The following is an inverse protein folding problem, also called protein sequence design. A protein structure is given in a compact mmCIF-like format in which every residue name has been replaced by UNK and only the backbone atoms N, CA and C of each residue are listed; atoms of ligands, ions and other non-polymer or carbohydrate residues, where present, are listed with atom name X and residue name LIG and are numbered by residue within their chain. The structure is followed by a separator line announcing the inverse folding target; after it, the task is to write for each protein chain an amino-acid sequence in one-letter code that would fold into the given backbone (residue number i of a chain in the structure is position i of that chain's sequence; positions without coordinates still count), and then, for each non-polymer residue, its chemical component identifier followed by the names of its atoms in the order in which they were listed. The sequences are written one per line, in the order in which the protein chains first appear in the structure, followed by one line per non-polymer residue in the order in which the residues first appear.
data_IF_837080216543
#
_entry.id   IF_837080216543
#
_cell.length_a   1.000
_cell.length_b   1.000
_cell.length_c   1.000
_cell.angle_alpha   90.00
_cell.angle_beta   90.00
_cell.angle_gamma   90.00
#
_symmetry.space_group_name_H-M   'P 1'
#
loop_
_entity.id
_entity.type
_entity.pdbx_description
1 polymer ?
#
# COMPACT_ATOMS: atom_id res chain seq x y z
N UNK A 1 -9.42 -6.45 18.27
CA UNK A 1 -7.71 -6.85 17.44
C UNK A 1 -8.49 -6.29 15.77
N UNK A 2 -8.17 -5.14 15.45
CA UNK A 2 -8.30 -5.17 14.30
C UNK A 2 -6.93 -5.28 13.07
N UNK A 3 -6.84 -6.33 11.76
CA UNK A 3 -5.57 -6.64 11.15
C UNK A 3 -5.84 -5.84 9.75
N UNK A 4 -4.20 -5.22 9.25
CA UNK A 4 -4.36 -4.15 8.29
C UNK A 4 -3.86 -4.71 7.30
N UNK A 5 -3.96 -4.86 6.24
CA UNK A 5 -3.59 -5.48 4.93
C UNK A 5 -3.04 -4.87 4.43
N UNK A 6 -1.42 -4.84 3.84
CA UNK A 6 -1.09 -4.08 2.68
C UNK A 6 -0.98 -4.99 1.27
N UNK A 7 -1.93 -3.99 0.42
CA UNK A 7 -1.70 -4.61 -1.26
C UNK A 7 -0.81 -4.22 -1.67
N UNK A 8 -0.78 -4.95 -2.99
CA UNK A 8 0.30 -3.88 -4.44
C UNK A 8 -1.36 -4.55 -5.59
N UNK A 9 -1.21 -3.23 -6.29
CA UNK A 9 -1.78 -3.18 -7.37
C UNK A 9 -0.96 -2.78 -8.55
N UNK A 10 -0.92 -4.23 -9.44
CA UNK A 10 0.01 -4.04 -10.77
C UNK A 10 -0.53 -2.38 -12.09
N UNK A 11 0.02 -1.82 -12.59
CA UNK A 11 -0.20 -0.58 -13.36
C UNK A 11 -1.27 -1.74 -14.41
N UNK A 12 -0.80 -2.77 -14.92
CA UNK A 12 -1.44 -3.51 -15.52
C UNK A 12 -2.72 -4.32 -15.16
N UNK A 13 -2.85 -4.74 -14.15
CA UNK A 13 -3.71 -5.02 -13.84
C UNK A 13 -4.45 -4.37 -12.24
N UNK A 14 -4.92 -3.35 -12.40
CA UNK A 14 -5.23 -2.22 -11.12
C UNK A 14 -6.49 -2.94 -10.35
N UNK A 15 -7.15 -4.42 -10.94
CA UNK A 15 -8.39 -4.60 -10.48
C UNK A 15 -7.68 -5.97 -9.80
N UNK A 16 -6.23 -6.62 -9.69
CA UNK A 16 -6.30 -7.68 -9.08
C UNK A 16 -5.12 -6.93 -8.10
N UNK A 17 -5.25 -6.38 -7.17
CA UNK A 17 -4.63 -6.06 -6.02
C UNK A 17 -3.90 -7.70 -5.42
N UNK A 18 -2.68 -7.31 -5.48
CA UNK A 18 -2.08 -8.55 -4.70
C UNK A 18 -1.46 -8.31 -3.12
N UNK A 19 -2.16 -9.22 -2.10
CA UNK A 19 -2.19 -9.31 -1.04
C UNK A 19 -0.42 -9.55 -0.35
N UNK A 20 0.70 -8.64 -0.10
CA UNK A 20 1.95 -8.11 0.03
C UNK A 20 2.36 -9.37 1.86
N UNK A 21 1.36 -8.11 2.46
CA UNK A 21 1.43 -8.81 3.87
C UNK A 21 0.40 -8.37 4.97
N UNK A 22 0.16 -9.05 5.87
CA UNK A 22 -0.64 -8.88 7.41
C UNK A 22 -0.13 -8.65 8.13
N UNK A 23 -0.62 -7.10 9.08
CA UNK A 23 -0.47 -6.88 10.37
C UNK A 23 -1.23 -6.11 11.27
N UNK A 24 -0.87 -6.27 12.70
CA UNK A 24 -1.95 -5.65 13.50
C UNK A 24 -1.67 -4.21 13.71
N UNK A 25 -0.32 -3.35 13.43
CA UNK A 25 0.47 -2.62 13.25
C UNK A 25 0.76 -1.75 11.81
N UNK A 26 -0.42 -0.89 11.80
CA UNK A 26 -0.17 -0.39 10.31
C UNK A 26 1.11 0.48 9.94
N UNK A 27 2.05 0.98 11.14
CA UNK A 27 3.20 1.45 10.61
C UNK A 27 4.46 0.58 10.77
N UNK A 28 4.28 -0.63 10.47
CA UNK A 28 5.15 -1.77 10.28
C UNK A 28 5.07 -2.04 8.96
N UNK A 29 3.02 -1.69 8.31
CA UNK A 29 2.86 -2.22 6.69
C UNK A 29 3.37 -0.69 6.16
N UNK A 30 3.35 0.15 6.98
CA UNK A 30 3.94 1.50 5.91
C UNK A 30 5.56 1.47 5.71
N UNK A 31 6.10 0.62 6.60
CA UNK A 31 7.89 0.60 6.40
C UNK A 31 7.96 -0.40 5.29
N UNK A 32 7.00 -1.91 5.37
CA UNK A 32 7.15 -2.64 4.07
C UNK A 32 6.93 -2.08 3.40
N UNK A 33 6.09 -1.17 3.14
CA UNK A 33 5.51 -0.59 1.43
C UNK A 33 6.93 0.19 0.73
N UNK A 34 7.36 1.05 1.86
CA UNK A 34 8.46 1.72 1.77
C UNK A 34 9.29 0.70 0.94
N UNK A 35 9.87 -0.14 1.63
CA UNK A 35 11.16 -1.35 1.06
C UNK A 35 10.52 -1.32 -0.36
N UNK A 36 9.19 -1.85 -0.37
CA UNK A 36 8.62 -2.69 -1.92
C UNK A 36 8.94 -0.89 -2.57
N UNK A 37 8.53 -0.08 -2.39
CA UNK A 37 8.88 1.16 -3.36
C UNK A 37 10.43 1.46 -3.87
N UNK A 38 11.18 1.17 -2.97
CA UNK A 38 12.79 1.09 -3.31
C UNK A 38 12.97 0.41 -4.44
N UNK A 39 12.74 -0.95 -3.77
CA UNK A 39 12.96 -2.50 -4.49
C UNK A 39 12.30 -1.93 -6.44
N UNK A 40 11.08 -1.31 -6.02
CA UNK A 40 10.61 -0.93 -7.73
C UNK A 40 11.37 0.22 -8.40
N UNK A 41 12.35 0.59 -7.49
CA UNK A 41 12.73 2.05 -8.52
C UNK A 41 12.56 3.27 -7.95
N UNK A 42 11.35 3.37 -6.67
CA UNK A 42 10.71 4.59 -6.00
C UNK A 42 11.00 4.63 -4.74
N UNK A 43 12.65 6.10 -4.26
CA UNK A 43 12.72 5.91 -3.19
C UNK A 43 12.50 7.34 -2.85
N UNK A 44 11.48 8.18 -3.65
CA UNK A 44 10.80 9.24 -3.27
C UNK A 44 8.81 9.03 -2.78
N UNK A 45 8.38 7.55 -2.83
CA UNK A 45 7.22 7.47 -2.99
C UNK A 45 6.74 8.53 -1.31
N UNK A 46 5.62 8.49 -1.38
CA UNK A 46 5.14 9.07 -0.03
C UNK A 46 3.77 8.53 0.16
N UNK A 47 3.82 8.08 1.24
CA UNK A 47 2.29 7.95 1.45
C UNK A 47 1.28 8.60 1.80
N UNK A 48 0.00 8.75 1.06
CA UNK A 48 -0.96 9.60 1.11
C UNK A 48 -2.04 8.99 1.36
N UNK A 49 -2.94 10.03 2.09
CA UNK A 49 -4.32 9.53 2.72
C UNK A 49 -5.09 9.66 1.30
N UNK A 50 -5.50 8.16 0.88
CA UNK A 50 -7.07 8.44 -0.13
C UNK A 50 -8.15 9.16 1.03
N UNK A 51 -9.29 10.14 0.68
CA UNK A 51 -10.09 10.83 1.10
C UNK A 51 -11.11 9.59 1.13
N UNK A 52 -12.20 9.34 2.23
CA UNK A 52 -13.01 7.93 2.72
C UNK A 52 -14.13 8.09 1.83
N UNK A 53 -14.19 7.24 1.01
CA UNK A 53 -15.43 6.60 0.49
C UNK A 53 -16.40 5.46 1.71
N UNK A 54 -15.49 5.03 2.87
CA UNK A 54 -16.21 4.29 3.76
C UNK A 54 -15.08 4.08 5.18
N UNK A 55 -13.49 4.09 4.73
CA UNK A 55 -12.74 3.78 5.62
C UNK A 55 -11.17 4.61 5.68
N UNK A 56 -10.24 4.94 5.80
CA UNK A 56 -9.40 5.85 5.62
C UNK A 56 -8.20 4.48 5.33
N UNK A 57 -8.04 4.26 3.96
CA UNK A 57 -6.82 4.01 3.34
C UNK A 57 -5.52 5.05 2.85
N UNK A 58 -4.75 4.60 3.32
CA UNK A 58 -3.74 4.81 3.02
C UNK A 58 -3.14 3.94 1.59
N UNK A 59 -2.42 5.31 0.72
CA UNK A 59 -1.87 4.70 -0.71
C UNK A 59 -0.66 5.16 -0.86
N UNK A 60 0.29 4.45 -1.46
CA UNK A 60 1.78 4.70 -1.90
C UNK A 60 1.90 4.57 -3.28
N UNK A 61 2.43 5.65 -4.28
CA UNK A 61 1.86 5.61 -5.57
C UNK A 61 3.54 5.57 -5.80
N UNK A 62 3.80 4.38 -6.04
CA UNK A 62 5.29 4.46 -7.44
C UNK A 62 5.44 5.02 -8.88
N UNK A 63 6.43 5.44 -9.00
CA UNK A 63 6.46 6.30 -10.58
C UNK A 63 6.52 5.18 -11.29
N UNK A 64 6.50 3.61 -11.40
CA UNK A 64 6.69 2.99 -12.02
C UNK A 64 4.96 2.58 -12.08
N UNK A 65 4.28 3.29 -11.82
CA UNK A 65 2.94 3.29 -11.72
C UNK A 65 1.86 1.89 -10.58
N UNK A 66 3.00 1.22 -10.52
CA UNK A 66 2.48 0.48 -8.86
C UNK A 66 1.85 1.69 -7.91
N UNK A 67 0.71 0.69 -7.40
CA UNK A 67 0.25 1.04 -6.33
C UNK A 67 0.21 0.63 -5.12
N UNK A 68 0.55 0.79 -3.63
CA UNK A 68 0.49 -0.20 -2.46
C UNK A 68 -0.50 0.58 -1.78
N UNK A 69 -1.38 -0.33 -0.80
CA UNK A 69 -2.28 0.38 -0.04
C UNK A 69 -2.53 -0.18 1.24
N UNK A 70 -2.78 0.12 2.40
CA UNK A 70 -3.01 -0.37 3.74
C UNK A 70 -4.60 -0.15 3.91
N UNK A 71 -5.36 -1.63 4.09
CA UNK A 71 -6.70 -1.83 3.99
C UNK A 71 -6.78 -2.42 5.37
N UNK A 72 -7.85 -1.87 6.37
CA UNK A 72 -8.38 -2.51 7.35
C UNK A 72 -9.58 -4.11 6.91
N UNK A 73 -8.94 -4.81 7.50
CA UNK A 73 -9.38 -6.09 7.13
C UNK A 73 -11.05 -6.43 7.48
#
# INVERSE_FOLDING_TARGET
MEIFRLVLAHPQHPEKPRLVAEHLDPAWLKQRGYEIARNLGDQAAIWATEAPAQKPVLALRCRTGHALSIIAA
#
